data_IF_373911556772
#
_entry.id   IF_373911556772
#
_cell.length_a   1.000
_cell.length_b   1.000
_cell.length_c   1.000
_cell.angle_alpha   90.00
_cell.angle_beta   90.00
_cell.angle_gamma   90.00
#
_symmetry.space_group_name_H-M   'P 1'
#
loop_
_entity.id
_entity.type
_entity.pdbx_description
1 polymer ?
#
# COMPACT_ATOMS: atom_id res chain seq x y z
N UNK A 1 1.34 -17.71 -10.91
CA UNK A 1 0.62 -16.73 -11.47
C UNK A 1 1.34 -15.49 -10.99
N UNK A 2 1.89 -14.87 -12.59
CA UNK A 2 2.00 -13.26 -12.27
C UNK A 2 1.11 -12.37 -12.48
N UNK A 3 0.98 -11.37 -11.38
CA UNK A 3 0.49 -9.65 -11.47
C UNK A 3 1.34 -8.83 -12.18
N UNK A 4 0.98 -8.56 -13.31
CA UNK A 4 1.83 -7.82 -13.80
C UNK A 4 2.21 -6.35 -13.96
N UNK A 5 3.05 -5.24 -13.68
CA UNK A 5 3.02 -3.99 -14.11
C UNK A 5 3.45 -3.01 -15.07
N UNK A 6 2.85 -1.89 -14.99
CA UNK A 6 3.79 -0.37 -15.36
C UNK A 6 4.46 -0.37 -14.53
N UNK A 7 5.54 0.18 -14.66
CA UNK A 7 6.22 1.48 -13.74
C UNK A 7 7.01 2.53 -14.63
N UNK A 8 6.03 4.12 -14.48
CA UNK A 8 6.33 4.47 -15.62
C UNK A 8 6.63 6.28 -14.96
N UNK A 9 7.24 7.59 -15.22
CA UNK A 9 7.73 8.01 -15.06
C UNK A 9 7.20 9.77 -16.11
N UNK A 10 6.71 10.65 -15.71
CA UNK A 10 5.91 11.37 -16.67
C UNK A 10 7.20 12.90 -16.30
N UNK A 11 8.02 13.32 -16.98
CA UNK A 11 9.38 13.93 -17.01
C UNK A 11 8.42 15.20 -16.99
N UNK A 12 9.41 16.04 -16.36
CA UNK A 12 9.11 17.74 -16.49
C UNK A 12 9.00 18.09 -18.14
N UNK A 13 9.71 17.64 -19.30
CA UNK A 13 9.84 17.88 -20.48
C UNK A 13 7.96 17.51 -21.06
N UNK A 14 7.13 16.73 -20.89
CA UNK A 14 6.23 16.31 -20.67
C UNK A 14 6.51 14.79 -21.50
N UNK A 15 7.70 14.26 -21.78
CA UNK A 15 7.64 12.79 -22.03
C UNK A 15 7.33 11.89 -21.01
N UNK A 16 7.58 10.40 -21.52
CA UNK A 16 6.92 9.56 -20.29
C UNK A 16 7.69 8.45 -20.92
N UNK A 17 8.67 7.80 -19.70
CA UNK A 17 9.47 6.72 -20.14
C UNK A 17 8.95 5.37 -18.71
N UNK A 18 8.93 4.33 -19.57
CA UNK A 18 8.12 3.32 -18.79
C UNK A 18 8.30 1.73 -18.31
N UNK A 19 9.13 1.14 -17.49
CA UNK A 19 9.61 0.06 -17.33
C UNK A 19 7.88 -0.82 -17.02
N UNK A 20 8.48 -2.36 -17.85
CA UNK A 20 7.41 -3.14 -17.30
C UNK A 20 8.39 -3.99 -16.35
N UNK A 21 7.54 -4.68 -15.55
CA UNK A 21 7.31 -5.22 -14.26
C UNK A 21 6.62 -6.68 -13.98
N UNK A 22 7.08 -8.36 -14.30
CA UNK A 22 6.46 -9.67 -13.84
C UNK A 22 5.87 -9.17 -12.75
N UNK A 23 6.26 -9.79 -11.62
CA UNK A 23 6.04 -10.04 -10.59
C UNK A 23 5.01 -9.27 -9.79
N UNK A 24 4.49 -9.24 -8.75
CA UNK A 24 3.47 -8.94 -7.65
C UNK A 24 2.72 -7.09 -8.00
N UNK A 25 2.59 -7.11 -8.85
CA UNK A 25 2.04 -5.65 -9.54
C UNK A 25 0.54 -5.15 -9.03
N UNK A 26 0.71 -6.10 -7.84
CA UNK A 26 -0.74 -5.27 -6.96
C UNK A 26 -0.38 -3.65 -5.78
N UNK A 27 -1.26 -3.45 -5.30
CA UNK A 27 -1.08 -2.21 -4.42
C UNK A 27 -0.23 -2.66 -3.45
N UNK A 28 -1.26 -3.35 -2.45
CA UNK A 28 -0.71 -3.97 -1.12
C UNK A 28 0.44 -4.76 -0.88
N UNK A 29 1.94 -4.95 -0.16
CA UNK A 29 2.66 -5.93 0.00
C UNK A 29 3.25 -6.30 -1.42
N UNK A 30 3.20 -5.43 -2.25
CA UNK A 30 3.86 -5.79 -4.12
C UNK A 30 4.37 -4.74 -4.30
N UNK A 31 4.50 -4.10 -5.71
CA UNK A 31 4.77 -2.85 -6.47
C UNK A 31 4.56 -1.49 -6.13
N UNK A 32 3.33 -1.11 -5.75
CA UNK A 32 2.49 -0.20 -5.02
C UNK A 32 2.53 0.20 -3.75
N UNK A 33 3.31 -0.85 -3.09
CA UNK A 33 3.59 -0.09 -1.81
C UNK A 33 5.12 -0.21 -1.80
N UNK A 34 5.78 -0.78 -2.39
CA UNK A 34 7.22 -0.37 -3.11
C UNK A 34 7.82 0.80 -3.21
N UNK A 35 7.08 1.13 -4.28
CA UNK A 35 7.31 2.38 -4.75
C UNK A 35 6.77 3.59 -4.20
N UNK A 36 5.71 3.33 -3.30
CA UNK A 36 5.57 4.72 -2.43
C UNK A 36 6.76 4.71 -1.13
N UNK A 37 7.07 3.72 -0.58
CA UNK A 37 7.70 3.51 0.36
C UNK A 37 9.11 3.71 -0.36
N UNK A 38 9.86 3.49 -0.89
CA UNK A 38 11.07 3.65 -1.27
C UNK A 38 11.69 4.58 -2.48
N UNK A 39 10.82 4.77 -3.50
CA UNK A 39 11.29 5.51 -4.78
C UNK A 39 10.34 6.91 -4.97
N UNK A 40 11.20 7.87 -3.78
CA UNK A 40 10.68 9.40 -3.34
C UNK A 40 10.92 9.80 -3.97
N UNK A 41 12.04 10.13 -4.92
CA UNK A 41 12.70 11.01 -6.26
C UNK A 41 12.93 10.60 -7.56
N UNK A 42 12.98 11.63 -8.46
CA UNK A 42 12.77 11.29 -9.82
C UNK A 42 14.05 10.73 -10.28
N UNK A 43 14.98 11.01 -9.48
CA UNK A 43 16.29 10.47 -9.86
C UNK A 43 16.36 9.08 -9.70
N UNK A 44 16.16 8.13 -8.66
CA UNK A 44 15.80 7.34 -8.30
C UNK A 44 15.09 5.98 -9.20
N UNK A 45 13.96 7.13 -9.20
CA UNK A 45 13.09 6.06 -10.22
C UNK A 45 13.18 6.11 -11.70
N UNK A 46 14.29 7.33 -12.22
CA UNK A 46 14.80 7.22 -13.64
C UNK A 46 15.53 6.04 -13.67
N UNK A 47 16.88 5.94 -12.67
CA UNK A 47 17.86 4.87 -12.52
C UNK A 47 16.93 3.36 -12.81
N UNK A 48 16.13 3.30 -11.82
CA UNK A 48 15.11 1.93 -11.83
C UNK A 48 14.52 1.66 -13.51
N UNK A 49 13.86 2.46 -14.15
CA UNK A 49 13.17 2.42 -15.32
C UNK A 49 14.65 2.29 -16.35
N UNK A 50 16.00 2.94 -16.06
CA UNK A 50 16.98 2.53 -16.69
C UNK A 50 17.35 0.96 -17.31
N UNK A 51 17.06 0.27 -15.83
CA UNK A 51 17.61 -0.91 -15.65
C UNK A 51 16.82 -1.59 -16.43
N UNK A 52 15.95 -1.00 -17.47
CA UNK A 52 14.65 -2.21 -18.44
C UNK A 52 13.41 -2.80 -17.54
N UNK A 53 13.60 -4.04 -18.27
CA UNK A 53 11.99 -4.48 -17.83
C UNK A 53 12.35 -5.53 -16.75
N UNK A 54 11.70 -5.42 -15.42
CA UNK A 54 11.99 -5.65 -14.04
C UNK A 54 11.32 -7.49 -13.98
N UNK A 55 11.74 -8.32 -13.60
CA UNK A 55 11.30 -9.43 -13.20
C UNK A 55 10.78 -9.53 -11.82
N UNK A 56 11.27 -8.87 -10.63
CA UNK A 56 10.95 -8.50 -9.16
C UNK A 56 11.44 -7.41 -8.88
N UNK A 57 10.76 -6.34 -8.28
CA UNK A 57 10.54 -5.10 -7.83
C UNK A 57 11.42 -5.25 -6.29
N UNK A 58 12.61 -4.50 -6.45
CA UNK A 58 13.29 -4.86 -4.68
C UNK A 58 13.09 -3.15 -4.15
N UNK A 59 13.56 -3.40 -2.99
CA UNK A 59 13.42 -1.52 -2.62
C UNK A 59 14.55 -0.57 -2.71
N UNK A 60 15.62 -1.09 -3.97
CA UNK A 60 16.06 -0.32 -4.75
C UNK A 60 16.65 -0.79 -5.72
N UNK A 61 17.23 -0.16 -6.68
CA UNK A 61 17.36 -0.76 -7.92
C UNK A 61 19.07 -1.88 -7.81
N UNK A 62 19.61 -2.28 -6.57
CA UNK A 62 20.45 -3.20 -6.50
C UNK A 62 19.96 -4.52 -5.78
N UNK A 63 18.64 -4.41 -5.18
CA UNK A 63 17.90 -5.40 -5.20
C UNK A 63 16.58 -5.86 -5.99
N UNK A 64 16.55 -4.97 -6.98
CA UNK A 64 15.42 -5.06 -8.43
C UNK A 64 15.88 -6.24 -9.15
N UNK A 65 15.52 -7.20 -9.22
CA UNK A 65 16.02 -8.00 -10.51
C UNK A 65 15.10 -7.71 -11.97
N UNK A 66 16.49 -7.66 -12.63
CA UNK A 66 15.98 -7.29 -14.00
C UNK A 66 15.93 -8.46 -14.71
N UNK A 67 15.25 -8.13 -15.89
CA UNK A 67 15.45 -9.07 -17.13
C UNK A 67 16.75 -9.25 -17.69
N UNK A 68 17.79 -10.34 -17.77
CA UNK A 68 18.86 -9.55 -18.18
C UNK A 68 18.92 -9.76 -19.92
N UNK A 69 19.32 -8.32 -20.61
CA UNK A 69 19.46 -7.98 -21.70
C UNK A 69 17.99 -8.10 -22.60
N UNK A 70 17.51 -6.93 -22.35
CA UNK A 70 16.78 -6.19 -23.40
C UNK A 70 16.10 -5.02 -22.77
N UNK A 71 16.51 -4.02 -23.82
CA UNK A 71 16.41 -2.60 -23.38
C UNK A 71 14.42 -2.40 -23.46
N UNK A 72 13.88 -2.70 -22.66
CA UNK A 72 12.56 -2.66 -23.02
C UNK A 72 11.98 -1.64 -22.14
N UNK A 73 12.67 -0.73 -22.12
CA UNK A 73 12.89 1.10 -21.76
C UNK A 73 11.53 1.05 -22.56
N UNK A 74 10.61 1.74 -22.90
CA UNK A 74 9.17 2.60 -23.66
C UNK A 74 9.29 3.66 -23.52
N UNK A 75 9.30 4.49 -24.70
CA UNK A 75 9.41 6.23 -24.16
C UNK A 75 8.12 6.71 -25.22
N UNK A 76 7.54 7.61 -24.51
CA UNK A 76 6.51 8.33 -24.80
C UNK A 76 6.41 9.75 -24.90
N UNK A 77 5.94 10.20 -26.13
CA UNK A 77 6.28 11.80 -26.52
C UNK A 77 5.37 12.42 -25.61
N UNK A 78 4.76 11.94 -25.07
CA UNK A 78 3.30 12.89 -23.83
C UNK A 78 2.49 11.40 -23.50
N UNK A 79 1.95 12.19 -22.60
CA UNK A 79 1.12 11.88 -21.87
C UNK A 79 -0.13 10.96 -22.21
N UNK A 80 -0.74 11.78 -23.57
CA UNK A 80 -1.65 11.35 -24.12
C UNK A 80 -1.79 10.49 -25.34
N UNK A 81 0.12 10.26 -25.38
CA UNK A 81 0.47 8.90 -26.38
C UNK A 81 0.49 7.72 -25.58
N UNK A 82 1.11 8.20 -24.42
CA UNK A 82 1.03 6.78 -23.10
C UNK A 82 -0.31 6.23 -22.72
N UNK A 83 -0.98 7.25 -22.71
CA UNK A 83 -2.44 6.73 -22.45
C UNK A 83 -3.44 5.66 -23.62
N UNK A 84 -3.11 6.03 -24.68
CA UNK A 84 -2.95 4.94 -26.09
C UNK A 84 -2.27 3.58 -26.20
N UNK A 85 -0.82 3.78 -25.43
CA UNK A 85 -0.65 2.53 -24.88
C UNK A 85 -1.06 1.26 -24.50
N UNK A 86 -0.46 0.16 -24.34
CA UNK A 86 -1.22 -1.42 -23.76
C UNK A 86 -0.71 -1.16 -22.24
N UNK A 87 -1.45 -0.88 -21.36
CA UNK A 87 -1.06 -1.35 -19.78
C UNK A 87 -1.51 -1.98 -19.18
N UNK A 88 -0.65 -2.44 -18.62
CA UNK A 88 -0.68 -4.33 -17.75
C UNK A 88 -1.67 -3.94 -16.68
N UNK A 89 -1.88 -5.34 -15.92
CA UNK A 89 -2.79 -5.99 -14.95
C UNK A 89 -2.79 -4.09 -13.19
N UNK A 90 -1.97 -3.60 -13.71
CA UNK A 90 -1.58 -2.38 -12.51
C UNK A 90 -0.50 -1.38 -13.36
N UNK A 91 -0.91 0.03 -13.21
CA UNK A 91 -0.29 0.66 -13.76
C UNK A 91 0.20 1.62 -13.02
N UNK A 92 1.49 2.03 -12.40
CA UNK A 92 2.29 3.30 -11.91
C UNK A 92 3.04 4.60 -12.77
N UNK A 93 2.29 5.36 -12.12
CA UNK A 93 3.14 6.76 -12.66
C UNK A 93 3.47 7.89 -12.01
N UNK A 94 4.40 8.27 -11.74
CA UNK A 94 5.45 9.21 -11.00
C UNK A 94 5.08 10.81 -11.97
N UNK A 95 4.46 11.26 -11.09
CA UNK A 95 5.13 12.84 -12.20
C UNK A 95 5.98 13.96 -11.42
N UNK A 96 7.38 14.02 -11.99
CA UNK A 96 8.06 14.62 -11.83
C UNK A 96 7.71 16.14 -11.38
N UNK A 97 6.88 16.81 -11.81
CA UNK A 97 6.61 17.96 -11.71
C UNK A 97 5.75 18.29 -10.03
N UNK A 98 4.96 17.03 -10.01
CA UNK A 98 3.97 17.30 -8.43
C UNK A 98 5.11 16.39 -7.43
N UNK A 99 6.31 15.13 -7.80
CA UNK A 99 6.71 14.51 -7.26
C UNK A 99 5.76 13.51 -6.31
N UNK A 100 4.69 12.94 -7.36
CA UNK A 100 4.33 12.63 -6.46
C UNK A 100 3.41 10.95 -7.51
N UNK A 101 3.19 9.77 -6.49
CA UNK A 101 2.97 8.99 -7.19
C UNK A 101 1.44 8.54 -7.60
N UNK A 102 0.48 7.67 -8.88
CA UNK A 102 -0.26 7.69 -8.87
C UNK A 102 -0.58 6.40 -9.31
N UNK A 103 -1.61 5.28 -9.78
CA UNK A 103 -1.03 3.75 -9.99
C UNK A 103 -3.04 4.06 -10.62
N UNK A 104 -3.25 3.07 -11.39
CA UNK A 104 -5.10 2.32 -12.08
C UNK A 104 -4.44 1.14 -11.63
N UNK A 105 -5.52 0.40 -11.24
CA UNK A 105 -5.86 -1.00 -11.72
C UNK A 105 -6.50 -1.69 -12.42
N UNK A 106 -5.87 -2.79 -13.35
CA UNK A 106 -6.55 -3.37 -14.34
C UNK A 106 -8.04 -3.77 -14.21
N UNK A 107 -7.74 -4.34 -12.68
CA UNK A 107 -9.15 -5.05 -11.86
C UNK A 107 -10.20 -4.22 -11.99
N UNK A 108 -11.42 -3.59 -12.80
CA UNK A 108 -12.81 -3.33 -12.73
C UNK A 108 -12.85 -2.38 -13.86
N UNK A 109 -14.24 -1.89 -14.39
CA UNK A 109 -14.17 -0.80 -15.29
C UNK A 109 -13.64 0.57 -15.28
N UNK A 110 -12.81 1.06 -14.04
CA UNK A 110 -12.34 2.42 -13.77
C UNK A 110 -11.17 1.82 -14.03
N UNK A 111 -10.10 2.75 -15.10
CA UNK A 111 -8.84 2.54 -15.36
C UNK A 111 -8.21 4.05 -15.04
N UNK A 112 -8.80 4.87 -14.42
CA UNK A 112 -8.11 5.67 -13.98
C UNK A 112 -7.48 5.68 -13.20
N UNK A 113 -6.45 6.86 -13.50
CA UNK A 113 -5.14 7.04 -12.24
C UNK A 113 -5.83 7.64 -11.08
N UNK A 114 -5.76 7.15 -9.66
CA UNK A 114 -5.85 7.59 -8.64
C UNK A 114 -4.44 8.13 -8.07
N UNK A 115 -4.36 9.24 -6.61
CA UNK A 115 -3.49 8.87 -5.82
C UNK A 115 -2.59 7.94 -5.15
N UNK A 116 -1.46 7.57 -5.68
CA UNK A 116 -0.78 6.30 -5.22
C UNK A 116 -0.48 7.43 -3.46
N UNK A 117 -1.30 6.75 -1.83
CA UNK A 117 -0.64 7.38 -0.69
C UNK A 117 -0.81 6.34 0.12
N UNK A 118 -0.19 6.57 1.35
CA UNK A 118 -0.44 5.92 2.39
C UNK A 118 -1.74 5.13 2.45
N UNK A 119 -3.08 6.23 2.80
CA UNK A 119 -4.51 6.55 2.88
C UNK A 119 -4.87 5.27 1.78
N UNK A 120 -4.78 5.28 0.43
CA UNK A 120 -4.89 3.97 -0.72
C UNK A 120 -4.47 3.18 -0.30
N UNK A 121 -3.48 3.25 0.25
CA UNK A 121 -2.71 1.59 0.70
C UNK A 121 -3.28 1.41 2.24
N UNK A 122 -3.50 1.58 2.94
CA UNK A 122 -5.06 1.45 4.00
C UNK A 122 -5.89 0.93 3.76
N UNK A 123 -6.69 1.85 2.91
CA UNK A 123 -7.71 1.34 2.35
C UNK A 123 -8.00 0.04 1.85
N UNK A 124 -7.08 -0.32 0.78
CA UNK A 124 -7.04 -1.76 0.33
C UNK A 124 -6.88 -2.70 1.34
N UNK A 125 -5.81 -2.44 2.31
CA UNK A 125 -5.77 -3.30 3.45
C UNK A 125 -6.99 -3.66 4.35
N UNK A 126 -8.12 -2.25 4.17
CA UNK A 126 -9.26 -2.17 5.19
C UNK A 126 -10.43 -3.16 4.25
N UNK A 127 -10.19 -3.35 2.69
CA UNK A 127 -11.34 -4.20 1.49
C UNK A 127 -10.56 -5.73 1.98
N UNK A 128 -9.09 -5.46 2.07
CA UNK A 128 -8.56 -7.24 2.13
C UNK A 128 -9.74 -7.78 3.45
N UNK A 129 -9.49 -6.77 4.77
CA UNK A 129 -10.06 -7.53 6.09
C UNK A 129 -11.05 -7.72 5.95
N UNK A 130 -12.24 -6.64 5.58
CA UNK A 130 -13.55 -6.53 4.92
C UNK A 130 -14.13 -7.84 4.60
N UNK A 131 -13.17 -8.70 3.03
CA UNK A 131 -12.97 -9.50 2.78
C UNK A 131 -13.20 -11.10 3.79
N UNK A 132 -11.98 -10.88 4.14
CA UNK A 132 -12.10 -12.00 5.29
C UNK A 132 -13.25 -11.92 6.17
N UNK A 133 -13.28 -10.86 6.65
CA UNK A 133 -14.71 -11.10 7.45
C UNK A 133 -15.84 -11.71 6.86
N UNK A 134 -16.01 -11.16 5.78
CA UNK A 134 -17.38 -11.35 4.98
C UNK A 134 -17.11 -13.23 4.14
N UNK A 135 -16.05 -13.00 4.28
CA UNK A 135 -15.78 -15.08 3.33
C UNK A 135 -16.67 -16.22 4.23
N UNK A 136 -17.12 -17.02 3.39
CA UNK A 136 -17.42 -18.04 4.12
C UNK A 136 -16.51 -18.83 4.37
N UNK A 137 -16.33 -19.71 5.67
CA UNK A 137 -15.67 -20.79 5.88
C UNK A 137 -15.91 -21.85 5.87
N UNK A 138 -15.20 -23.05 5.49
CA UNK A 138 -16.26 -24.64 4.96
C UNK A 138 -15.28 -25.16 5.80
N UNK A 139 -14.28 -25.11 6.72
CA UNK A 139 -13.51 -25.88 7.23
C UNK A 139 -12.79 -24.96 8.73
N UNK A 140 -12.41 -25.29 10.25
CA UNK A 140 -12.42 -24.48 11.14
C UNK A 140 -10.92 -24.02 11.30
N UNK A 141 -10.10 -24.54 10.18
CA UNK A 141 -8.37 -24.24 9.84
C UNK A 141 -8.45 -22.64 9.40
N UNK A 142 -9.96 -22.56 8.00
CA UNK A 142 -9.99 -21.51 7.69
C UNK A 142 -10.16 -20.45 8.56
N UNK A 143 -10.50 -20.45 9.70
CA UNK A 143 -10.90 -19.44 10.31
C UNK A 143 -9.41 -18.45 11.15
N UNK A 144 -8.42 -19.81 11.45
CA UNK A 144 -7.34 -19.64 11.91
C UNK A 144 -6.73 -18.57 11.25
N UNK A 145 -6.56 -19.14 9.85
CA UNK A 145 -5.76 -18.69 8.60
C UNK A 145 -6.28 -17.06 8.16
N UNK A 146 -7.82 -17.19 8.42
CA UNK A 146 -8.17 -15.97 7.99
C UNK A 146 -8.05 -14.53 9.15
N UNK A 147 -7.98 -15.02 10.44
CA UNK A 147 -7.53 -14.24 11.79
C UNK A 147 -5.77 -14.14 11.50
N UNK A 148 -5.13 -14.78 11.17
CA UNK A 148 -3.86 -14.56 11.23
C UNK A 148 -3.84 -12.86 9.78
N UNK A 149 -4.44 -13.67 8.96
CA UNK A 149 -4.80 -12.45 7.56
C UNK A 149 -5.08 -11.13 8.25
N UNK A 150 -6.34 -11.40 8.68
CA UNK A 150 -6.65 -10.03 9.09
C UNK A 150 -6.10 -9.11 10.14
N UNK A 151 -4.99 -9.32 10.86
CA UNK A 151 -4.55 -9.38 12.34
C UNK A 151 -3.03 -8.82 11.75
N UNK A 152 -2.72 -9.13 10.26
CA UNK A 152 -1.56 -8.90 9.66
C UNK A 152 -2.01 -6.98 9.21
N UNK A 153 -3.10 -7.27 8.65
CA UNK A 153 -3.35 -5.82 7.74
C UNK A 153 -4.03 -4.89 8.73
N UNK A 154 -4.49 -5.27 9.92
CA UNK A 154 -4.72 -4.38 10.88
C UNK A 154 -3.38 -3.89 11.38
N UNK A 155 -2.52 -4.72 12.07
CA UNK A 155 -1.04 -4.35 12.48
C UNK A 155 -0.50 -3.29 10.94
N UNK A 156 -0.26 -3.47 9.68
CA UNK A 156 -0.05 -2.97 8.89
C UNK A 156 -0.68 -1.34 8.85
N UNK A 157 -2.04 -1.07 8.90
CA UNK A 157 -2.28 -0.47 9.57
C UNK A 157 -3.83 0.13 8.40
N UNK A 158 -4.79 -1.22 8.27
CA UNK A 158 -6.02 -1.31 8.12
C UNK A 158 -6.94 -0.24 9.30
N UNK A 159 -7.95 0.56 8.68
CA UNK A 159 -8.59 1.04 9.93
C UNK A 159 -10.13 0.17 10.39
N UNK A 160 -10.00 -0.30 11.37
CA UNK A 160 -11.47 -0.87 11.51
C UNK A 160 -12.19 -0.50 11.75
N UNK A 161 -12.46 1.11 12.34
CA UNK A 161 -13.78 1.70 12.04
C UNK A 161 -14.20 1.43 10.64
N UNK A 162 -13.59 2.35 9.66
CA UNK A 162 -13.73 2.30 7.94
C UNK A 162 -14.30 1.03 7.99
N UNK A 163 -13.57 -0.12 8.00
CA UNK A 163 -14.36 -1.34 8.10
C UNK A 163 -15.62 -1.58 8.16
N UNK A 164 -15.79 -1.53 9.37
CA UNK A 164 -17.15 -1.30 10.27
C UNK A 164 -18.10 -0.10 9.59
N UNK A 165 -17.84 0.35 9.05
CA UNK A 165 -18.46 1.63 8.12
C UNK A 165 -18.72 1.03 6.57
N UNK A 166 -18.11 0.44 6.48
CA UNK A 166 -18.89 -0.21 5.02
C UNK A 166 -19.09 -1.69 5.12
N UNK A 167 -19.21 -2.26 6.59
CA UNK A 167 -19.79 -3.56 7.05
C UNK A 167 -21.40 -2.43 6.83
N UNK A 168 -21.43 -1.68 7.61
CA UNK A 168 -22.92 -0.96 7.76
C UNK A 168 -23.95 -1.58 8.80
N UNK A 169 -25.11 -1.19 8.73
CA UNK A 169 -26.30 -1.99 9.57
C UNK A 169 -26.15 -4.11 8.80
N UNK A 170 -25.39 -3.96 8.20
CA UNK A 170 -25.34 -5.40 7.98
C UNK A 170 -25.41 -6.40 9.23
N UNK A 171 -26.22 -7.62 9.25
CA UNK A 171 -26.54 -8.14 10.39
C UNK A 171 -25.63 -9.64 9.84
N UNK A 172 -23.81 -9.16 10.43
CA UNK A 172 -23.37 -10.76 10.73
C UNK A 172 -23.96 -12.19 11.14
N UNK A 173 -24.70 -11.88 11.55
CA UNK A 173 -25.50 -13.26 12.52
C UNK A 173 -26.50 -13.86 11.08
N UNK A 174 -26.96 -12.67 10.30
CA UNK A 174 -28.51 -13.36 9.40
C UNK A 174 -27.98 -13.62 8.47
N UNK A 175 -26.49 -13.74 7.22
CA UNK A 175 -26.12 -13.72 6.20
C UNK A 175 -24.65 -15.14 6.44
N UNK A 176 -23.60 -15.10 7.56
CA UNK A 176 -22.45 -15.18 8.02
C UNK A 176 -22.54 -16.18 8.60
N UNK A 177 -22.03 -17.28 8.28
CA UNK A 177 -21.81 -18.33 9.55
C UNK A 177 -21.28 -17.98 10.55
N UNK A 178 -21.21 -18.63 11.89
CA UNK A 178 -20.97 -17.94 13.43
C UNK A 178 -19.29 -17.50 13.28
N UNK A 179 -18.55 -17.72 12.53
CA UNK A 179 -17.16 -17.33 11.86
C UNK A 179 -16.85 -16.27 11.96
N UNK A 180 -18.09 -15.45 11.23
CA UNK A 180 -18.11 -13.90 10.96
C UNK A 180 -17.70 -13.27 11.74
N UNK A 181 -18.85 -12.96 12.91
CA UNK A 181 -18.65 -12.32 13.96
C UNK A 181 -17.37 -12.99 14.82
N UNK A 182 -17.15 -14.36 15.08
CA UNK A 182 -15.41 -14.32 15.67
C UNK A 182 -14.54 -13.60 14.95
N UNK A 183 -14.38 -13.43 13.85
CA UNK A 183 -13.51 -13.15 13.11
C UNK A 183 -13.11 -11.36 12.95
N UNK A 184 -14.70 -10.75 13.31
CA UNK A 184 -14.89 -9.51 13.59
C UNK A 184 -14.67 -9.17 15.00
N UNK A 185 -15.05 -9.76 15.64
CA UNK A 185 -14.51 -9.86 17.17
C UNK A 185 -12.63 -10.27 17.99
N UNK A 186 -12.65 -10.78 17.06
CA UNK A 186 -10.75 -11.03 16.86
C UNK A 186 -9.79 -9.78 15.88
N UNK A 187 -10.87 -9.04 15.42
CA UNK A 187 -10.49 -7.97 14.74
C UNK A 187 -10.36 -6.87 15.49
N UNK A 188 -11.49 -6.60 16.18
CA UNK A 188 -11.66 -5.58 17.30
C UNK A 188 -10.52 -5.96 18.38
N UNK A 189 -10.50 -7.01 19.03
CA UNK A 189 -9.46 -7.16 19.71
C UNK A 189 -8.45 -6.82 19.50
N UNK A 190 -7.47 -7.10 18.24
CA UNK A 190 -6.22 -6.58 17.72
C UNK A 190 -5.81 -4.98 17.80
N UNK A 191 -7.52 -4.51 17.28
CA UNK A 191 -7.36 -2.95 17.12
C UNK A 191 -7.09 -2.62 18.61
N UNK A 192 -7.80 -2.96 19.53
CA UNK A 192 -7.92 -2.48 20.85
C UNK A 192 -6.47 -2.53 21.72
N UNK A 193 -6.04 -3.60 21.47
CA UNK A 193 -4.62 -3.87 21.58
C UNK A 193 -3.50 -2.77 20.87
N UNK A 194 -3.39 -2.89 19.89
CA UNK A 194 -2.72 -1.48 18.50
C UNK A 194 -3.09 0.20 19.41
N UNK A 195 -4.26 0.40 20.04
CA UNK A 195 -4.64 1.38 20.06
C UNK A 195 -4.30 1.74 21.32
N UNK A 196 -3.86 0.77 22.40
CA UNK A 196 -3.26 0.52 23.98
C UNK A 196 -1.77 1.33 23.81
N UNK A 197 -1.51 0.20 22.92
CA UNK A 197 0.28 0.65 22.95
C UNK A 197 0.42 1.74 22.25
N UNK A 198 -0.60 2.30 21.26
CA UNK A 198 0.30 3.69 20.33
C UNK A 198 -0.21 5.06 21.66
N UNK A 199 -1.34 4.60 22.44
CA UNK A 199 -1.92 5.64 23.76
C UNK A 199 0.03 5.10 24.75
N UNK A 200 -0.23 4.08 25.50
CA UNK A 200 1.17 4.05 26.19
C UNK A 200 2.58 4.71 25.99
N UNK A 201 2.55 4.42 24.54
CA UNK A 201 3.82 4.93 23.77
C UNK A 201 3.79 6.69 23.90
N UNK A 202 2.61 7.59 23.56
CA UNK A 202 2.64 9.36 23.42
C UNK A 202 2.56 9.45 24.93
N UNK A 203 1.92 8.63 25.99
CA UNK A 203 1.93 9.15 27.24
C UNK A 203 3.71 8.60 27.80
N UNK A 204 4.22 8.05 27.38
CA UNK A 204 5.66 7.69 27.90
C UNK A 204 6.48 8.67 27.12
N UNK A 205 6.42 9.35 25.69
CA UNK A 205 7.42 9.89 25.59
C UNK A 205 6.65 11.87 25.44
N UNK A 206 5.40 11.73 26.12
CA UNK A 206 4.88 13.19 27.09
C UNK A 206 6.13 13.03 28.27
N UNK A 207 5.92 12.16 29.35
CA UNK A 207 6.68 12.36 30.05
C UNK A 207 8.34 12.21 29.85
N UNK A 208 8.73 11.78 29.34
CA UNK A 208 10.10 11.99 29.03
C UNK A 208 10.51 13.71 28.37
N UNK A 209 10.05 14.00 27.97
CA UNK A 209 9.99 15.54 27.24
C UNK A 209 9.76 16.43 28.55
N UNK A 210 8.84 16.01 29.47
CA UNK A 210 9.17 17.25 30.64
C UNK A 210 10.11 16.93 31.57
N UNK A 211 10.68 15.73 31.62
CA UNK A 211 12.02 15.65 32.70
C UNK A 211 13.15 16.13 31.87
N UNK A 212 13.21 16.38 30.32
CA UNK A 212 14.32 16.92 29.79
C UNK A 212 14.41 18.73 29.37
N UNK A 213 13.11 19.04 30.21
CA UNK A 213 13.25 20.81 30.52
C UNK A 213 14.11 21.35 31.52
N UNK A 214 15.10 21.58 31.23
CA UNK A 214 16.57 22.23 32.00
C UNK A 214 15.54 23.49 33.43
N UNK A 215 15.67 22.75 34.98
CA UNK A 215 15.21 23.38 35.87
C UNK A 215 16.27 25.08 35.74
N UNK A 216 16.05 25.95 35.05
CA UNK A 216 16.23 27.54 35.56
C UNK A 216 15.80 27.37 37.21
N UNK A 217 17.02 27.13 37.78
CA UNK A 217 17.65 27.68 38.70
C UNK A 217 17.91 29.17 39.19
N UNK A 218 16.35 29.79 39.30
CA UNK A 218 16.69 31.56 40.28
C UNK A 218 17.98 31.23 41.25
N UNK A 219 19.20 31.39 40.71
CA UNK A 219 20.31 32.24 41.75
C UNK A 219 19.60 33.43 41.71
N UNK A 220 19.06 33.94 43.08
CA UNK A 220 18.90 35.30 43.92
C UNK A 220 20.22 35.60 44.20
N UNK A 221 21.15 36.99 43.46
CA UNK A 221 22.27 37.79 43.71
C UNK A 221 21.66 38.28 44.11
#
# INVERSE_FOLDING_TARGET
MSTNASISILKKDGTVDLAYCHHDGYLIDGVGETLLTHYKDAESIKDLIRGGAIDELGENKQSTKFYGRDDNCHSFKNIADYHKSHKEECDYLYDEKSSSWSFSNGYGNDKSFKPLTQEAINSEREQVVLRFIKERDNHPNDVSWRKNVIEEHIVKGANLENVKKMLGPYDLSKQISPYAQEKFDYAQEVADKINLKNKLFKETIQQLGQLSKPRTSNIKI
#
